data_IF_533999637832
#
_entry.id   IF_533999637832
#
_cell.length_a   1.000
_cell.length_b   1.000
_cell.length_c   1.000
_cell.angle_alpha   90.00
_cell.angle_beta   90.00
_cell.angle_gamma   90.00
#
_symmetry.space_group_name_H-M   'P 1'
#
loop_
_entity.id
_entity.type
_entity.pdbx_description
1 polymer ?
#
# COMPACT_ATOMS: atom_id res chain seq x y z
N UNK A 1 13.34 6.78 5.23
CA UNK A 1 12.15 5.88 4.47
C UNK A 1 11.93 5.24 6.09
N UNK A 2 10.78 5.18 6.59
CA UNK A 2 10.32 4.65 7.73
C UNK A 2 9.05 3.21 7.05
N UNK A 3 9.40 2.00 7.38
CA UNK A 3 8.46 1.23 7.34
C UNK A 3 7.85 0.82 8.47
N UNK A 4 6.57 1.02 8.74
CA UNK A 4 5.61 0.77 9.70
C UNK A 4 4.69 -0.23 9.78
N UNK A 5 4.86 -1.93 9.99
CA UNK A 5 3.95 -3.02 9.68
C UNK A 5 2.64 -2.95 10.46
N UNK A 6 1.89 -1.70 11.35
CA UNK A 6 0.51 -2.07 12.21
C UNK A 6 -0.50 -2.68 11.98
N UNK A 7 -0.43 -3.83 12.65
CA UNK A 7 -1.39 -4.71 13.10
C UNK A 7 -2.09 -3.80 13.72
N UNK A 8 -3.05 -2.75 13.44
CA UNK A 8 -3.99 -2.13 14.36
C UNK A 8 -3.96 -1.61 15.56
N UNK A 9 -2.79 -2.00 16.78
CA UNK A 9 -3.30 -1.81 18.06
C UNK A 9 -1.86 -0.71 18.91
N UNK A 10 -1.33 -0.36 18.08
CA UNK A 10 -0.24 1.25 18.15
C UNK A 10 -1.59 2.17 18.35
N UNK A 11 -1.05 2.39 19.85
CA UNK A 11 -1.78 3.87 20.48
C UNK A 11 -1.67 4.80 19.43
N UNK A 12 -2.90 5.45 19.77
CA UNK A 12 -3.61 7.06 18.67
C UNK A 12 -2.21 7.61 18.80
N UNK A 13 -1.42 8.17 19.21
CA UNK A 13 -0.35 9.05 19.48
C UNK A 13 1.00 8.34 18.82
N UNK A 14 1.36 7.63 18.97
CA UNK A 14 2.12 6.53 17.90
C UNK A 14 2.11 6.42 16.52
N UNK A 15 1.35 6.41 16.36
CA UNK A 15 1.20 6.13 14.62
C UNK A 15 1.07 8.09 14.53
N UNK A 16 0.48 8.92 14.87
CA UNK A 16 0.53 10.38 14.61
C UNK A 16 1.78 10.98 14.62
N UNK A 17 2.75 10.86 15.51
CA UNK A 17 3.72 11.06 15.33
C UNK A 17 5.05 10.21 14.37
N UNK A 18 4.68 9.38 13.76
CA UNK A 18 5.34 8.86 12.81
C UNK A 18 4.41 9.51 11.45
N UNK A 19 3.59 9.80 11.08
CA UNK A 19 2.96 10.16 10.13
C UNK A 19 3.29 11.66 9.76
N UNK A 20 3.92 12.41 10.87
CA UNK A 20 4.33 13.37 11.39
C UNK A 20 5.85 13.71 10.61
N UNK A 21 6.44 12.49 10.75
CA UNK A 21 7.66 12.74 9.85
C UNK A 21 7.95 11.74 9.05
N UNK A 22 7.17 11.51 8.44
CA UNK A 22 7.14 10.34 7.45
C UNK A 22 6.82 11.64 5.96
N UNK A 23 8.07 11.07 5.18
CA UNK A 23 7.82 11.69 3.60
C UNK A 23 7.28 10.67 3.00
N UNK A 24 6.86 9.90 3.15
CA UNK A 24 6.34 8.74 1.73
C UNK A 24 4.87 7.73 2.82
N UNK A 25 3.82 7.36 2.23
CA UNK A 25 2.99 6.47 2.68
C UNK A 25 3.16 5.15 1.40
N UNK A 26 3.05 3.89 2.01
CA UNK A 26 2.26 2.69 1.34
C UNK A 26 1.09 2.28 2.10
N UNK A 27 0.17 2.07 1.05
CA UNK A 27 -0.78 1.73 1.79
C UNK A 27 -1.38 0.25 1.25
N UNK A 28 -1.37 -0.46 2.10
CA UNK A 28 -1.85 -1.72 1.66
C UNK A 28 -2.96 -2.26 1.86
N UNK A 29 -3.83 -2.73 0.63
CA UNK A 29 -5.26 -3.55 0.70
C UNK A 29 -5.17 -4.75 0.19
N UNK A 30 -5.95 -6.16 0.76
CA UNK A 30 -6.56 -6.80 0.18
C UNK A 30 -7.55 -6.71 -0.87
N UNK A 31 -7.85 -7.79 -1.61
CA UNK A 31 -8.68 -7.82 -2.65
C UNK A 31 -10.11 -8.32 -2.58
N UNK A 32 -10.38 -8.06 -1.22
CA UNK A 32 -11.79 -7.87 -0.58
C UNK A 32 -12.73 -6.43 -0.53
N UNK A 33 -13.93 -6.64 -0.79
CA UNK A 33 -14.68 -5.27 -0.22
C UNK A 33 -14.32 -4.79 0.92
N UNK A 34 -14.15 -5.76 1.61
CA UNK A 34 -14.11 -4.86 3.38
C UNK A 34 -12.91 -4.35 3.20
N UNK A 35 -11.62 -4.87 3.04
CA UNK A 35 -10.44 -3.87 2.66
C UNK A 35 -10.60 -3.03 2.35
N UNK A 36 -10.64 -2.87 0.81
CA UNK A 36 -10.91 -1.63 0.04
C UNK A 36 -11.56 -0.58 0.53
N UNK A 37 -13.13 -0.81 1.25
CA UNK A 37 -13.21 0.02 2.12
C UNK A 37 -13.04 0.52 3.21
N UNK A 38 -12.30 -0.14 3.89
CA UNK A 38 -12.23 0.40 5.84
C UNK A 38 -10.52 1.16 5.59
N UNK A 39 -9.68 0.80 3.92
CA UNK A 39 -8.60 1.53 3.75
C UNK A 39 -8.97 2.77 3.11
N UNK A 40 -9.98 2.89 2.52
CA UNK A 40 -10.53 4.25 1.94
C UNK A 40 -10.86 5.04 3.14
N UNK A 41 -11.51 4.75 3.81
CA UNK A 41 -11.93 5.09 5.58
C UNK A 41 -10.73 5.43 5.87
N UNK A 42 -9.95 4.88 6.03
CA UNK A 42 -8.41 5.64 6.36
C UNK A 42 -7.68 6.52 5.77
N UNK A 43 -7.53 6.82 4.37
CA UNK A 43 -7.12 7.51 3.69
C UNK A 43 -7.84 8.61 3.92
N UNK A 44 -9.19 8.58 4.20
CA UNK A 44 -10.02 10.05 4.45
C UNK A 44 -10.00 10.47 5.79
N UNK A 45 -9.34 9.80 6.72
CA UNK A 45 -9.16 10.13 7.99
C UNK A 45 -7.51 10.85 7.79
N UNK A 46 -6.79 10.16 6.96
CA UNK A 46 -5.04 11.13 6.74
C UNK A 46 -5.43 12.78 5.87
N UNK A 47 -6.85 12.57 5.15
CA UNK A 47 -6.52 13.85 4.81
C UNK A 47 -7.57 14.89 5.50
N UNK A 48 -8.45 14.39 6.54
CA UNK A 48 -8.96 15.33 7.38
C UNK A 48 -7.93 15.33 8.83
N UNK A 49 -7.21 14.40 9.37
CA UNK A 49 -6.15 15.12 10.30
C UNK A 49 -4.94 15.58 9.81
N UNK A 50 -5.06 16.35 8.42
CA UNK A 50 -4.18 17.57 8.61
C UNK A 50 -2.99 16.63 7.54
N UNK A 51 -2.38 15.15 6.69
CA UNK A 51 -1.79 14.27 6.53
C UNK A 51 -2.16 14.96 4.68
N UNK A 52 -3.06 15.69 4.32
CA UNK A 52 -2.80 15.54 3.14
C UNK A 52 -1.82 15.40 2.19
N UNK A 53 -0.81 16.16 2.34
CA UNK A 53 0.79 15.65 1.71
C UNK A 53 1.18 14.72 1.24
N UNK A 54 0.50 13.66 3.01
CA UNK A 54 1.29 12.43 3.26
C UNK A 54 0.39 11.62 1.77
N UNK A 55 -1.09 11.85 2.25
CA UNK A 55 -2.26 11.07 1.31
C UNK A 55 -1.56 11.21 -0.40
N UNK A 56 -1.39 12.60 -0.82
CA UNK A 56 -0.76 12.72 -2.58
C UNK A 56 0.61 12.10 -2.70
N UNK A 57 1.40 11.48 -1.67
CA UNK A 57 2.58 11.13 -1.67
C UNK A 57 1.84 9.42 -2.03
N UNK A 58 1.30 9.10 -1.28
CA UNK A 58 1.22 7.45 -0.96
C UNK A 58 1.05 7.01 -2.25
N UNK A 59 1.42 5.75 -1.77
CA UNK A 59 1.36 4.17 -2.92
C UNK A 59 0.66 3.39 -2.37
N UNK A 60 -0.94 3.25 -3.48
CA UNK A 60 -1.48 1.79 -3.24
C UNK A 60 -0.75 0.41 -3.63
N UNK A 61 -1.24 -0.45 -2.67
CA UNK A 61 -0.36 -2.25 -3.03
C UNK A 61 -1.67 -2.35 -3.13
N UNK A 62 -2.37 -3.05 -3.93
CA UNK A 62 -2.82 -4.18 -4.00
C UNK A 62 -2.77 -5.73 -3.79
N UNK A 63 -2.61 -6.25 -2.62
CA UNK A 63 -2.46 -7.60 -2.38
C UNK A 63 -3.01 -8.66 -3.24
N UNK A 64 -2.74 -9.17 -4.10
CA UNK A 64 -3.52 -10.67 -3.86
C UNK A 64 -3.14 -11.61 -2.93
N UNK A 65 -4.05 -12.91 -3.18
CA UNK A 65 -4.28 -14.19 -2.08
C UNK A 65 -4.44 -14.95 -3.36
N UNK A 66 -3.61 -15.90 -2.93
CA UNK A 66 -3.57 -17.40 -3.87
C UNK A 66 -5.08 -17.48 -4.10
N UNK A 67 -5.21 -18.45 -5.18
CA UNK A 67 -6.58 -18.96 -5.83
C UNK A 67 -8.10 -18.19 -5.75
N UNK A 68 -7.27 -16.62 -5.13
CA UNK A 68 -8.72 -15.65 -4.91
C UNK A 68 -8.78 -14.93 -6.08
N UNK A 69 -9.76 -14.84 -6.92
CA UNK A 69 -10.37 -13.64 -7.34
C UNK A 69 -11.13 -12.50 -6.97
N UNK A 70 -11.26 -11.22 -7.29
CA UNK A 70 -12.18 -10.27 -6.90
C UNK A 70 -13.57 -10.84 -7.08
N UNK A 71 -14.78 -10.46 -6.45
CA UNK A 71 -16.05 -10.69 -6.49
C UNK A 71 -16.33 -8.92 -7.17
N UNK A 72 -17.52 -8.93 -8.33
CA UNK A 72 -18.14 -7.62 -8.36
C UNK A 72 -17.75 -6.89 -7.30
N UNK A 73 -18.25 -6.94 -6.56
CA UNK A 73 -18.61 -5.82 -5.13
C UNK A 73 -17.29 -5.43 -5.13
N UNK A 74 -16.18 -6.60 -5.22
CA UNK A 74 -15.09 -6.33 -4.64
C UNK A 74 -13.73 -5.46 -6.05
N UNK A 75 -14.57 -5.50 -6.71
CA UNK A 75 -13.97 -5.39 -7.90
C UNK A 75 -13.95 -3.60 -8.41
N UNK A 76 -15.49 -3.63 -7.61
CA UNK A 76 -16.21 -1.95 -7.53
C UNK A 76 -15.66 -1.38 -6.82
N UNK A 77 -15.21 -2.05 -5.74
CA UNK A 77 -14.69 -1.20 -4.66
C UNK A 77 -13.25 -0.64 -4.93
N UNK A 78 -12.49 -1.80 -5.37
CA UNK A 78 -11.23 -1.72 -5.64
C UNK A 78 -10.90 -0.53 -6.33
N UNK A 79 -11.91 -0.21 -7.78
CA UNK A 79 -11.89 0.60 -8.71
C UNK A 79 -11.98 1.84 -8.09
N UNK A 80 -12.86 2.00 -7.25
CA UNK A 80 -13.12 3.40 -6.58
C UNK A 80 -12.30 3.79 -5.76
N UNK A 81 -11.05 2.53 -4.89
CA UNK A 81 -10.34 2.91 -4.35
C UNK A 81 -9.45 3.48 -5.12
N UNK A 82 -8.72 2.60 -6.40
CA UNK A 82 -7.81 2.72 -7.36
C UNK A 82 -7.78 4.68 -7.89
N UNK A 83 -9.26 4.97 -8.03
CA UNK A 83 -9.24 6.52 -8.61
C UNK A 83 -9.08 7.56 -7.92
N UNK A 84 -8.51 7.09 -6.50
CA UNK A 84 -8.38 7.60 -5.49
C UNK A 84 -6.70 8.67 -5.41
N UNK A 85 -6.48 7.50 -6.65
CA UNK A 85 -4.29 7.91 -6.44
C UNK A 85 -4.37 8.06 -8.18
N UNK A 86 -3.03 8.45 -8.33
CA UNK A 86 -2.60 8.50 -9.80
C UNK A 86 -2.58 7.04 -10.76
N UNK A 87 -2.41 6.42 -11.80
CA UNK A 87 -2.37 4.89 -12.17
C UNK A 87 -0.99 4.74 -11.83
N UNK A 88 0.35 5.68 -11.79
CA UNK A 88 1.80 5.12 -11.81
C UNK A 88 2.19 4.83 -10.14
N UNK A 89 0.93 5.52 -9.21
CA UNK A 89 0.73 4.97 -7.82
C UNK A 89 0.13 4.20 -7.27
N UNK A 90 -0.80 3.40 -8.16
CA UNK A 90 -1.11 2.25 -7.64
C UNK A 90 -0.70 0.66 -8.37
N UNK A 91 -0.10 -0.42 -7.33
CA UNK A 91 0.39 -1.31 -8.55
C UNK A 91 -0.12 -2.57 -7.72
N UNK A 92 -0.79 -3.60 -8.31
CA UNK A 92 -1.28 -5.04 -8.15
C UNK A 92 -0.07 -5.67 -7.60
N UNK A 93 0.38 -6.05 -6.54
CA UNK A 93 1.61 -6.99 -5.87
C UNK A 93 0.40 -8.16 -6.15
N UNK A 94 1.28 -9.28 -7.46
CA UNK A 94 1.00 -10.66 -7.21
C UNK A 94 0.98 -11.96 -6.23
N UNK A 95 0.34 -12.72 -5.77
CA UNK A 95 0.78 -13.75 -4.80
C UNK A 95 1.99 -14.17 -5.03
N UNK A 96 2.74 -14.32 -3.76
CA UNK A 96 4.20 -14.80 -4.04
C UNK A 96 3.95 -15.57 -2.51
N UNK A 97 4.84 -17.00 -3.12
CA UNK A 97 4.70 -18.11 -1.88
C UNK A 97 5.86 -17.94 -0.89
N UNK A 98 7.01 -17.48 -1.60
CA UNK A 98 7.69 -16.63 -0.32
C UNK A 98 7.46 -15.85 0.36
N UNK A 99 6.84 -14.82 -0.56
CA UNK A 99 6.06 -13.49 0.78
C UNK A 99 5.69 -14.44 1.50
N UNK A 100 4.31 -15.14 1.54
CA UNK A 100 3.06 -15.62 2.15
C UNK A 100 3.97 -16.72 3.16
N UNK A 101 5.38 -17.50 3.09
CA UNK A 101 5.58 -17.77 4.04
C UNK A 101 5.68 -17.37 5.52
N UNK A 102 6.18 -15.69 5.33
CA UNK A 102 5.86 -15.04 6.28
C UNK A 102 7.29 -14.65 7.17
N UNK A 103 8.15 -15.44 6.47
CA UNK A 103 10.12 -15.32 6.94
C UNK A 103 10.74 -13.95 6.33
N UNK A 104 12.17 -14.08 6.31
CA UNK A 104 12.64 -12.70 5.92
C UNK A 104 12.44 -12.84 4.49
N UNK A 105 12.05 -11.92 3.54
CA UNK A 105 11.92 -11.63 2.08
C UNK A 105 13.57 -12.10 1.49
N UNK A 106 14.09 -12.94 1.20
CA UNK A 106 15.69 -12.94 0.10
C UNK A 106 14.24 -12.18 -1.16
N UNK A 107 14.97 -11.55 -1.82
CA UNK A 107 14.60 -10.97 -3.33
C UNK A 107 14.64 -12.00 -4.34
N UNK A 108 15.72 -12.51 -3.88
CA UNK A 108 16.00 -13.87 -5.05
C UNK A 108 14.95 -14.79 -4.95
N UNK A 109 14.25 -15.05 -4.27
CA UNK A 109 13.56 -16.30 -3.83
C UNK A 109 12.13 -15.54 -4.29
N UNK A 110 11.87 -14.90 -4.68
CA UNK A 110 10.34 -13.63 -5.37
C UNK A 110 10.55 -14.26 -7.09
N UNK A 111 9.07 -14.59 -6.94
CA UNK A 111 9.07 -14.89 -8.65
C UNK A 111 9.17 -13.15 -9.64
N UNK A 112 9.71 -13.68 -10.85
CA UNK A 112 9.80 -12.43 -11.48
C UNK A 112 8.83 -11.83 -11.95
N UNK A 113 7.35 -12.06 -11.76
CA UNK A 113 6.63 -11.30 -11.87
C UNK A 113 5.97 -10.00 -10.33
N UNK A 114 6.62 -11.10 -9.10
CA UNK A 114 6.41 -10.40 -7.62
C UNK A 114 7.84 -9.49 -7.58
N UNK A 115 9.05 -9.92 -8.52
CA UNK A 115 9.72 -8.99 -8.15
C UNK A 115 9.84 -7.67 -9.21
N UNK A 116 9.50 -7.87 -9.89
CA UNK A 116 9.18 -6.50 -11.23
C UNK A 116 8.22 -5.91 -10.37
N UNK A 117 6.78 -5.89 -9.85
CA UNK A 117 5.74 -5.41 -8.83
C UNK A 117 6.46 -5.00 -7.99
N UNK A 118 7.50 -5.25 -7.14
CA UNK A 118 7.86 -5.25 -6.00
C UNK A 118 8.95 -3.39 -6.13
N UNK A 119 9.45 -3.94 -7.10
CA UNK A 119 10.36 -2.68 -8.15
C UNK A 119 9.74 -1.55 -8.57
N UNK A 120 8.44 -1.70 -9.20
CA UNK A 120 7.46 -0.68 -9.49
C UNK A 120 6.79 -0.04 -8.55
N UNK A 121 6.79 -0.98 -7.29
CA UNK A 121 6.14 0.17 -6.18
C UNK A 121 7.06 1.41 -5.31
N UNK A 122 8.91 0.19 -5.59
CA UNK A 122 9.48 1.04 -5.16
C UNK A 122 10.24 2.10 -5.85
N UNK A 123 9.87 1.99 -7.37
CA UNK A 123 10.42 3.43 -7.68
C UNK A 123 8.80 4.28 -7.77
N UNK A 124 7.50 4.17 -7.95
CA UNK A 124 6.62 4.95 -7.36
C UNK A 124 6.67 5.82 -5.91
N UNK A 125 7.42 4.49 -5.37
CA UNK A 125 7.69 5.54 -3.91
C UNK A 125 8.62 6.24 -4.19
N UNK A 126 10.03 6.20 -4.48
CA UNK A 126 11.60 6.59 -4.70
C UNK A 126 10.92 8.32 -5.35
N UNK A 127 9.63 8.20 -6.37
CA UNK A 127 9.23 9.70 -6.67
C UNK A 127 8.81 10.54 -5.95
N UNK A 128 8.50 10.03 -4.58
CA UNK A 128 7.88 10.80 -3.60
C UNK A 128 9.14 11.54 -2.59
N UNK A 129 10.61 11.18 -2.84
CA UNK A 129 11.23 11.60 -2.42
C UNK A 129 12.13 13.07 -3.88
N UNK A 130 12.48 14.09 -3.00
CA UNK A 130 13.49 15.00 -3.74
C UNK A 130 14.60 14.01 -4.20
N UNK A 131 14.92 14.49 -5.67
CA UNK A 131 16.03 13.66 -6.77
C UNK A 131 16.82 14.92 -6.03
N UNK A 132 18.34 14.21 -5.38
CA UNK A 132 19.47 14.95 -4.79
C UNK A 132 19.75 15.06 -6.58
N UNK A 133 19.96 16.34 -7.44
CA UNK A 133 20.44 16.77 -8.16
C UNK A 133 22.40 17.21 -7.33
#
# INVERSE_FOLDING_TARGET
>A
MALIDCAYSLAHGAIEAVLRESRALVVVTSISAGAARKTGTTLKWLRASGYQRLGESAVLAINRIEGVKPNTLAATELKRLASQFPPQRVVVLPFDRHVHEGRAISLERLSNQSRRRYLEMAAALASAFPQRN
#
